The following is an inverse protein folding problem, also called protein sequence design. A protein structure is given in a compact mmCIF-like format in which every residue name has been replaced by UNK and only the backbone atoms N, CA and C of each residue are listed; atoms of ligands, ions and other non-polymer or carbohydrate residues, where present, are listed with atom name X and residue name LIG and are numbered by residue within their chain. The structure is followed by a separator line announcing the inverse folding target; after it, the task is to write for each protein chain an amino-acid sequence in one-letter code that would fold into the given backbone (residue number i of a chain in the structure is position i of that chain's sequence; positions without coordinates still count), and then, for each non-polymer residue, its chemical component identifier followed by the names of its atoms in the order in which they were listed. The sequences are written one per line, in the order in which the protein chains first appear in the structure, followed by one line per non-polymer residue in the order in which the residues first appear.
data_IF_120421883322
#
_entry.id   IF_120421883322
#
_cell.length_a   1.000
_cell.length_b   1.000
_cell.length_c   1.000
_cell.angle_alpha   90.00
_cell.angle_beta   90.00
_cell.angle_gamma   90.00
#
_symmetry.space_group_name_H-M   'P 1'
#
loop_
_entity.id
_entity.type
_entity.pdbx_description
1 polymer ?
#
# COMPACT_ATOMS: atom_id res chain seq x y z
N UNK A 1 39.40 18.90 -17.00
CA UNK A 1 38.45 19.33 -15.63
C UNK A 1 36.93 19.09 -16.17
N UNK A 2 36.45 19.89 -17.03
CA UNK A 2 34.90 20.21 -17.30
C UNK A 2 34.50 18.80 -18.17
N UNK A 3 35.65 18.06 -18.77
CA UNK A 3 35.14 16.90 -19.90
C UNK A 3 35.18 15.77 -18.97
N UNK A 4 36.10 15.84 -17.97
CA UNK A 4 36.11 14.43 -17.00
C UNK A 4 34.76 14.40 -15.96
N UNK A 5 34.38 16.01 -16.03
CA UNK A 5 33.36 15.52 -14.84
C UNK A 5 32.03 15.30 -15.52
N UNK A 6 31.84 15.83 -16.73
CA UNK A 6 30.32 15.80 -17.87
C UNK A 6 30.43 13.92 -18.19
N UNK A 7 31.69 13.57 -18.34
CA UNK A 7 32.07 11.87 -18.64
C UNK A 7 31.53 10.87 -17.74
N UNK A 8 31.62 11.36 -16.51
CA UNK A 8 31.70 10.73 -15.18
C UNK A 8 29.83 10.87 -14.88
N UNK A 9 29.31 11.86 -14.97
CA UNK A 9 27.99 12.17 -14.51
C UNK A 9 27.22 11.36 -15.90
N UNK A 10 27.49 11.20 -16.77
CA UNK A 10 26.90 10.23 -18.40
C UNK A 10 26.96 8.93 -17.50
N UNK A 11 28.20 8.44 -17.69
CA UNK A 11 28.14 6.97 -16.84
C UNK A 11 27.44 6.89 -16.13
N UNK A 12 27.05 7.32 -14.63
CA UNK A 12 26.14 7.20 -13.46
C UNK A 12 24.88 7.18 -14.16
N UNK A 13 24.82 8.49 -15.19
CA UNK A 13 23.46 8.20 -15.18
C UNK A 13 23.13 6.98 -16.19
N UNK A 14 23.91 7.03 -17.42
CA UNK A 14 23.74 5.65 -18.57
C UNK A 14 23.68 4.03 -17.22
N UNK A 15 23.73 4.27 -16.01
CA UNK A 15 24.39 2.57 -15.47
C UNK A 15 23.09 2.78 -14.72
N UNK A 16 22.40 4.02 -13.85
CA UNK A 16 21.14 3.97 -13.13
C UNK A 16 20.35 3.31 -14.40
N UNK A 17 20.04 3.97 -15.26
CA UNK A 17 19.25 3.80 -16.28
C UNK A 17 19.39 2.04 -16.58
N UNK A 18 20.09 1.47 -16.82
CA UNK A 18 20.60 0.15 -17.64
C UNK A 18 19.64 -0.46 -15.86
N UNK A 19 20.52 -0.19 -14.94
CA UNK A 19 19.79 -0.70 -13.73
C UNK A 19 18.33 -0.72 -13.64
N UNK A 20 18.08 0.46 -13.97
CA UNK A 20 16.08 0.46 -13.65
C UNK A 20 15.66 -0.23 -14.58
N UNK A 21 16.19 -0.43 -16.27
CA UNK A 21 15.43 -0.82 -17.08
C UNK A 21 15.88 -2.28 -17.04
N UNK A 22 16.88 -3.12 -16.23
CA UNK A 22 16.79 -4.43 -15.90
C UNK A 22 16.30 -4.69 -14.65
N UNK A 23 15.80 -4.01 -13.77
CA UNK A 23 14.38 -4.31 -12.87
C UNK A 23 13.44 -4.35 -13.56
N UNK A 24 13.43 -3.37 -14.08
CA UNK A 24 11.83 -3.57 -15.32
C UNK A 24 11.35 -4.98 -15.66
N UNK A 25 12.30 -5.55 -16.78
CA UNK A 25 13.02 -6.42 -17.37
C UNK A 25 12.55 -7.41 -15.88
N UNK A 26 13.04 -7.53 -15.08
CA UNK A 26 13.01 -8.57 -14.16
C UNK A 26 11.37 -8.78 -13.59
N UNK A 27 10.79 -7.39 -13.17
CA UNK A 27 9.97 -7.26 -12.77
C UNK A 27 8.31 -7.48 -14.19
N UNK A 28 8.98 -7.39 -14.96
CA UNK A 28 8.16 -8.12 -16.47
C UNK A 28 8.15 -9.26 -16.72
N UNK A 29 8.79 -9.90 -16.35
CA UNK A 29 9.35 -11.47 -16.30
C UNK A 29 8.26 -12.35 -15.22
N UNK A 30 8.92 -11.67 -13.87
CA UNK A 30 7.66 -12.20 -12.61
C UNK A 30 6.33 -12.04 -13.28
N UNK A 31 6.38 -10.70 -13.36
CA UNK A 31 4.08 -10.36 -13.81
C UNK A 31 4.31 -11.78 -14.74
N UNK A 32 4.82 -12.10 -15.95
CA UNK A 32 4.27 -13.27 -16.85
C UNK A 32 3.84 -14.87 -16.33
N UNK A 33 4.34 -14.82 -14.98
CA UNK A 33 4.41 -15.60 -13.76
C UNK A 33 3.41 -16.00 -13.08
N UNK A 34 2.61 -14.62 -13.01
CA UNK A 34 1.96 -14.69 -11.95
C UNK A 34 0.23 -15.19 -12.19
N UNK A 35 -0.53 -15.85 -11.38
CA UNK A 35 -1.57 -16.25 -11.51
C UNK A 35 -2.54 -16.15 -10.28
N UNK A 36 -3.73 -15.37 -10.31
CA UNK A 36 -4.58 -15.16 -8.71
C UNK A 36 -4.60 -16.48 -8.79
N UNK A 37 -4.69 -16.70 -7.35
CA UNK A 37 -5.12 -18.23 -6.79
C UNK A 37 -6.87 -17.95 -6.58
N UNK A 38 -7.47 -19.48 -7.47
CA UNK A 38 -8.90 -19.43 -7.43
C UNK A 38 -9.46 -19.35 -5.94
N UNK A 39 -10.56 -18.77 -5.75
CA UNK A 39 -11.33 -19.19 -4.87
C UNK A 39 -11.60 -20.72 -4.18
N UNK A 40 -11.37 -20.80 -2.97
CA UNK A 40 -11.47 -22.10 -2.47
C UNK A 40 -13.17 -22.54 -2.12
N UNK A 41 -13.80 -23.83 -2.08
CA UNK A 41 -15.08 -24.15 -1.64
C UNK A 41 -15.39 -23.70 -0.52
N UNK A 42 -16.43 -23.36 -0.14
CA UNK A 42 -17.04 -22.87 1.44
C UNK A 42 -16.61 -23.38 2.15
N UNK A 43 -16.32 -24.95 2.47
CA UNK A 43 -15.84 -26.16 3.59
C UNK A 43 -14.34 -25.85 3.93
N UNK A 44 -13.85 -25.39 3.03
CA UNK A 44 -12.28 -24.83 3.27
C UNK A 44 -12.08 -23.53 3.82
N UNK A 45 -12.79 -22.39 3.15
CA UNK A 45 -12.61 -21.82 3.68
C UNK A 45 -12.60 -21.49 5.39
N UNK A 46 -11.36 -20.60 6.06
CA UNK A 46 -10.88 -20.60 7.08
C UNK A 46 -12.09 -19.55 8.14
N UNK A 47 -12.10 -19.37 9.28
CA UNK A 47 -12.83 -18.73 9.76
C UNK A 47 -12.22 -16.90 10.08
N UNK A 48 -12.64 -16.54 9.48
CA UNK A 48 -12.16 -14.67 9.37
C UNK A 48 -12.83 -13.69 10.60
N UNK A 49 -11.81 -12.96 11.31
CA UNK A 49 -12.25 -11.57 11.65
C UNK A 49 -11.92 -10.51 10.58
N UNK A 50 -12.80 -9.39 10.37
CA UNK A 50 -12.66 -8.20 9.66
C UNK A 50 -12.60 -7.43 10.67
N UNK A 51 -11.80 -6.57 10.53
CA UNK A 51 -11.06 -5.50 11.47
C UNK A 51 -11.56 -3.89 10.75
N UNK A 52 -12.07 -3.39 11.35
CA UNK A 52 -12.28 -1.76 10.58
C UNK A 52 -12.20 -0.92 11.69
N UNK A 53 -11.23 -0.21 11.34
CA UNK A 53 -10.77 1.51 12.21
C UNK A 53 -11.49 2.42 11.69
N UNK A 54 -12.39 2.84 12.77
CA UNK A 54 -12.97 4.18 11.90
C UNK A 54 -12.96 5.23 12.73
N UNK A 55 -12.29 6.79 12.18
CA UNK A 55 -12.12 7.95 12.77
C UNK A 55 -12.71 9.32 11.87
N UNK A 56 -13.52 9.66 12.40
CA UNK A 56 -14.28 10.82 11.32
C UNK A 56 -14.73 10.36 10.13
N UNK A 57 -15.59 9.34 10.23
CA UNK A 57 -15.72 8.84 8.67
C UNK A 57 -17.39 8.79 8.58
N UNK A 58 -18.16 9.54 8.96
CA UNK A 58 -19.61 9.49 9.12
C UNK A 58 -20.67 8.69 8.49
N UNK A 59 -21.02 8.72 7.70
CA UNK A 59 -21.99 7.53 6.41
C UNK A 59 -21.07 6.61 5.92
N UNK A 60 -19.63 6.89 5.34
CA UNK A 60 -18.63 6.00 4.93
C UNK A 60 -18.61 4.66 5.45
N UNK A 61 -18.59 4.56 6.55
CA UNK A 61 -18.65 3.52 7.31
C UNK A 61 -19.51 2.46 7.79
N UNK A 62 -20.75 3.18 7.55
CA UNK A 62 -22.08 2.21 7.18
C UNK A 62 -21.63 1.36 5.69
N UNK A 63 -21.42 2.25 4.83
CA UNK A 63 -21.33 1.68 3.48
C UNK A 63 -20.59 0.34 3.24
N UNK A 64 -19.16 0.63 4.43
CA UNK A 64 -18.19 -0.35 4.15
C UNK A 64 -18.42 -1.60 5.08
N UNK A 65 -19.75 -1.45 6.13
CA UNK A 65 -19.69 -2.48 6.79
C UNK A 65 -21.30 -3.07 6.53
N UNK A 66 -21.90 -2.65 5.79
CA UNK A 66 -22.70 -2.85 4.44
C UNK A 66 -21.98 -4.06 3.39
N UNK A 67 -21.19 -3.84 3.08
CA UNK A 67 -20.55 -4.08 1.77
C UNK A 67 -19.52 -5.55 2.24
N UNK A 68 -19.40 -5.78 3.54
CA UNK A 68 -18.80 -6.50 4.34
C UNK A 68 -20.23 -7.59 4.67
N UNK A 69 -21.05 -7.33 5.27
CA UNK A 69 -22.12 -8.52 5.66
C UNK A 69 -22.81 -9.06 4.16
N UNK A 70 -22.34 -7.69 3.05
CA UNK A 70 -23.19 -8.29 1.67
C UNK A 70 -22.35 -9.71 0.80
N UNK A 71 -20.74 -9.44 1.70
CA UNK A 71 -19.87 -10.82 0.99
C UNK A 71 -20.53 -11.81 0.88
N UNK A 72 -19.93 -12.47 -0.43
CA UNK A 72 -20.44 -13.97 -0.16
C UNK A 72 -19.36 -14.84 0.41
N UNK A 73 -19.48 -15.03 2.00
CA UNK A 73 -18.91 -15.34 2.70
C UNK A 73 -19.61 -16.29 3.66
N UNK A 74 -19.39 -18.01 4.11
CA UNK A 74 -19.96 -18.32 5.18
C UNK A 74 -20.17 -17.52 6.40
N UNK A 75 -21.29 -17.36 6.94
CA UNK A 75 -21.60 -16.12 7.83
C UNK A 75 -21.51 -16.70 9.18
N UNK A 76 -21.21 -17.78 9.61
CA UNK A 76 -21.12 -18.90 10.58
C UNK A 76 -19.09 -18.69 10.71
N UNK A 77 -18.50 -18.22 9.63
CA UNK A 77 -17.18 -17.76 9.61
C UNK A 77 -16.72 -16.97 9.57
N UNK A 78 -17.72 -15.61 9.74
CA UNK A 78 -17.47 -14.20 9.28
C UNK A 78 -17.78 -13.60 10.10
N UNK A 79 -16.52 -13.25 11.55
CA UNK A 79 -16.72 -12.00 12.06
C UNK A 79 -16.69 -10.66 12.15
N UNK A 80 -17.04 -9.39 12.34
CA UNK A 80 -16.57 -8.27 11.80
C UNK A 80 -16.82 -7.47 13.24
N UNK A 81 -15.65 -6.48 13.57
CA UNK A 81 -15.32 -5.70 13.92
C UNK A 81 -14.84 -4.43 13.65
N UNK A 82 -16.10 -3.60 14.45
CA UNK A 82 -15.34 -1.96 13.95
C UNK A 82 -15.22 -1.37 15.51
N UNK A 83 -14.24 -0.47 15.32
CA UNK A 83 -13.85 0.09 16.35
C UNK A 83 -13.91 1.53 15.48
N UNK A 84 -14.45 2.74 16.59
CA UNK A 84 -14.55 3.96 16.40
C UNK A 84 -13.60 4.57 17.40
N UNK A 85 -12.50 5.13 16.78
CA UNK A 85 -11.51 5.60 17.34
C UNK A 85 -11.40 6.91 18.27
N UNK A 86 -12.14 7.37 18.82
CA UNK A 86 -12.68 8.43 19.21
C UNK A 86 -13.23 9.44 18.29
N UNK A 87 -14.03 9.40 17.60
CA UNK A 87 -15.09 9.87 16.45
C UNK A 87 -15.20 11.48 17.57
N UNK A 88 -15.56 12.49 16.40
CA UNK A 88 -16.11 13.75 16.69
C UNK A 88 -17.55 14.32 16.38
N UNK A 89 -17.46 12.80 15.12
CA UNK A 89 -18.84 13.42 13.99
C UNK A 89 -19.67 12.15 14.61
N UNK A 90 -20.48 12.12 13.54
CA UNK A 90 -21.52 11.25 13.69
C UNK A 90 -20.99 9.73 13.55
N UNK A 91 -19.96 9.56 13.21
CA UNK A 91 -19.07 8.32 12.61
C UNK A 91 -19.63 6.63 13.82
N UNK A 92 -20.01 7.24 14.45
CA UNK A 92 -20.38 6.27 16.03
C UNK A 92 -22.29 6.40 15.87
N UNK A 93 -23.01 6.88 15.71
CA UNK A 93 -24.29 6.73 15.02
C UNK A 93 -24.55 6.13 14.16
N UNK A 94 -23.59 6.21 13.03
CA UNK A 94 -23.76 5.30 11.83
C UNK A 94 -23.12 3.72 12.02
N UNK A 95 -22.41 4.02 12.88
CA UNK A 95 -22.09 2.36 13.17
C UNK A 95 -23.04 1.75 14.34
N UNK A 96 -23.68 2.46 15.09
CA UNK A 96 -24.74 1.90 15.52
C UNK A 96 -26.03 1.68 14.86
N UNK A 97 -26.30 2.10 13.97
CA UNK A 97 -27.04 1.68 13.07
C UNK A 97 -26.82 0.99 11.95
N UNK A 98 -25.61 0.64 11.96
CA UNK A 98 -25.17 -0.55 11.28
C UNK A 98 -25.39 -1.74 12.35
N UNK A 99 -25.04 -1.53 12.94
CA UNK A 99 -25.03 -2.65 14.49
C UNK A 99 -26.74 -2.96 14.56
N UNK A 100 -27.92 -2.46 14.37
CA UNK A 100 -28.88 -2.70 14.85
C UNK A 100 -29.31 -3.12 13.36
N UNK A 101 -29.05 -3.22 12.16
CA UNK A 101 -29.39 -4.22 11.45
C UNK A 101 -28.44 -5.30 11.14
N UNK A 102 -27.37 -5.73 11.38
CA UNK A 102 -26.17 -6.72 11.01
C UNK A 102 -26.47 -7.35 12.62
N UNK A 103 -26.90 -7.21 13.54
CA UNK A 103 -27.68 -7.93 14.97
C UNK A 103 -25.65 -8.94 15.38
N UNK A 104 -25.70 -9.88 15.59
CA UNK A 104 -24.57 -10.59 16.57
C UNK A 104 -23.73 -10.64 15.40
N UNK A 105 -23.85 -9.95 14.20
CA UNK A 105 -22.82 -10.31 12.94
C UNK A 105 -21.40 -9.41 13.04
N UNK A 106 -22.19 -8.06 13.63
CA UNK A 106 -20.89 -7.15 13.87
C UNK A 106 -20.93 -6.64 15.10
N UNK A 107 -19.87 -6.43 15.42
CA UNK A 107 -19.41 -6.19 17.11
C UNK A 107 -18.52 -4.72 17.16
N UNK A 108 -19.20 -3.61 17.94
CA UNK A 108 -18.83 -2.58 17.32
C UNK A 108 -18.29 -2.03 18.85
N UNK A 109 -17.14 -1.13 19.17
CA UNK A 109 -16.89 -0.71 19.90
C UNK A 109 -16.08 0.75 20.12
N UNK A 110 -15.97 1.26 20.95
CA UNK A 110 -16.00 3.18 21.22
C UNK A 110 -14.34 3.03 21.64
N UNK A 111 -13.48 3.76 21.43
CA UNK A 111 -12.18 3.97 21.70
C UNK A 111 -12.48 5.58 23.14
N UNK A 112 -11.83 5.77 24.18
CA UNK A 112 -12.35 6.91 24.53
C UNK A 112 -11.89 8.17 24.27
N UNK A 113 -11.05 8.46 23.96
CA UNK A 113 -9.91 9.53 22.43
C UNK A 113 -9.68 8.77 21.33
N UNK A 114 -9.01 9.29 20.57
CA UNK A 114 -8.56 9.48 19.19
C UNK A 114 -6.85 8.81 19.42
N UNK A 115 -6.55 7.42 19.49
CA UNK A 115 -5.23 6.87 19.31
C UNK A 115 -4.52 6.43 18.30
N UNK A 116 -5.13 6.67 16.90
CA UNK A 116 -4.58 6.42 16.28
C UNK A 116 -5.21 5.13 15.85
N UNK A 117 -5.21 5.05 14.39
CA UNK A 117 -5.40 3.50 13.36
C UNK A 117 -4.91 2.37 14.05
N UNK A 118 -3.63 2.31 14.07
CA UNK A 118 -2.68 1.26 15.02
C UNK A 118 -3.33 0.49 16.24
N UNK A 119 -3.33 1.68 17.03
CA UNK A 119 -4.78 1.34 18.38
C UNK A 119 -5.65 1.00 18.16
N UNK A 120 -6.51 1.10 17.04
CA UNK A 120 -7.72 0.84 16.91
C UNK A 120 -7.66 -0.59 15.89
N UNK A 121 -6.47 -1.12 15.60
CA UNK A 121 -5.86 -2.41 14.88
C UNK A 121 -5.69 -3.13 15.94
N UNK A 122 -4.82 -2.85 16.92
CA UNK A 122 -4.67 -3.41 18.06
C UNK A 122 -5.44 -4.22 18.74
N UNK A 123 -6.08 -3.06 18.93
CA UNK A 123 -7.50 -3.56 19.86
C UNK A 123 -8.47 -4.83 19.03
N UNK A 124 -8.50 -4.41 17.54
CA UNK A 124 -9.10 -5.13 17.00
C UNK A 124 -8.79 -6.97 17.29
N UNK A 125 -7.67 -6.86 16.74
CA UNK A 125 -6.73 -8.31 16.74
C UNK A 125 -6.77 -8.78 18.12
N UNK A 126 -6.40 -8.20 19.10
CA UNK A 126 -6.56 -8.98 20.35
C UNK A 126 -8.51 -9.37 21.18
N UNK A 127 -9.19 -9.14 20.25
CA UNK A 127 -10.74 -9.03 19.94
C UNK A 127 -10.75 -10.46 19.15
N UNK A 128 -9.88 -10.28 17.76
CA UNK A 128 -10.71 -11.19 17.01
C UNK A 128 -10.48 -12.97 17.29
N UNK A 129 -10.87 -13.25 16.83
CA UNK A 129 -11.53 -14.81 17.18
C UNK A 129 -10.66 -15.66 15.56
N UNK A 130 -11.24 -15.40 14.61
CA UNK A 130 -10.90 -16.11 13.02
C UNK A 130 -9.15 -16.66 12.93
N UNK A 131 -9.01 -17.85 12.48
CA UNK A 131 -7.76 -17.77 12.09
C UNK A 131 -7.04 -16.97 11.35
N UNK A 132 -7.73 -16.58 9.86
CA UNK A 132 -7.35 -14.91 9.23
C UNK A 132 -7.77 -13.44 10.11
N UNK A 133 -7.09 -12.91 10.11
CA UNK A 133 -7.48 -11.45 10.65
C UNK A 133 -7.79 -10.42 9.08
N UNK A 134 -8.40 -9.80 8.66
CA UNK A 134 -8.98 -9.24 7.58
C UNK A 134 -8.83 -7.39 7.93
N UNK A 135 -7.96 -6.83 7.62
CA UNK A 135 -8.55 -5.33 8.05
C UNK A 135 -8.73 -4.16 6.32
N UNK A 136 -9.91 -3.67 6.78
CA UNK A 136 -10.51 -3.17 5.65
C UNK A 136 -11.01 -1.34 6.50
N UNK A 137 -10.12 -0.37 5.42
CA UNK A 137 -11.03 0.88 6.19
C UNK A 137 -11.80 1.18 5.56
N UNK A 138 -11.93 2.22 6.81
CA UNK A 138 -13.92 2.32 6.77
C UNK A 138 -14.36 3.31 6.57
N UNK A 139 -13.63 3.48 4.94
CA UNK A 139 -14.53 4.56 3.22
C UNK A 139 -14.01 3.32 2.22
N UNK A 140 -13.79 2.37 2.28
CA UNK A 140 -13.61 1.38 1.74
C UNK A 140 -14.80 0.26 1.42
N UNK A 141 -14.97 0.14 0.35
CA UNK A 141 -15.95 -1.11 -0.24
C UNK A 141 -15.44 -1.91 -0.97
N UNK A 142 -15.66 -2.97 -0.25
CA UNK A 142 -15.80 -4.61 -0.68
C UNK A 142 -16.56 -5.18 -1.52
N UNK A 143 -16.14 -5.92 -2.75
CA UNK A 143 -17.05 -6.26 -3.85
C UNK A 143 -17.44 -8.07 -2.85
N UNK A 144 -17.97 -8.82 -3.72
CA UNK A 144 -18.79 -9.77 -3.20
C UNK A 144 -18.06 -10.61 -2.58
N UNK A 145 -17.31 -11.00 -4.16
CA UNK A 145 -15.93 -11.99 -3.69
C UNK A 145 -14.54 -11.90 -3.27
N UNK A 146 -14.59 -10.86 -2.64
CA UNK A 146 -13.42 -10.22 -2.45
C UNK A 146 -12.82 -10.81 -1.21
N UNK A 147 -13.75 -11.10 0.00
CA UNK A 147 -12.99 -11.89 1.50
C UNK A 147 -12.54 -13.19 0.74
N UNK A 148 -13.57 -14.14 0.45
CA UNK A 148 -13.00 -15.34 -0.12
C UNK A 148 -11.60 -15.38 -1.26
N UNK A 149 -12.10 -14.74 -2.16
CA UNK A 149 -10.73 -14.06 -2.81
C UNK A 149 -9.19 -14.06 -2.60
N UNK A 150 -9.30 -13.00 -1.14
CA UNK A 150 -8.03 -12.60 -0.22
C UNK A 150 -7.63 -14.05 0.29
N UNK A 151 -8.39 -14.72 1.63
CA UNK A 151 -7.99 -15.72 1.97
C UNK A 151 -8.11 -17.09 1.10
N UNK A 152 -7.84 -17.34 0.12
CA UNK A 152 -7.99 -18.66 -0.38
C UNK A 152 -6.03 -18.90 -0.67
N UNK A 153 -5.38 -17.56 -0.50
CA UNK A 153 -3.88 -18.42 -0.96
C UNK A 153 -3.50 -18.71 0.43
N UNK A 154 -3.90 -18.69 1.69
CA UNK A 154 -3.96 -19.26 2.75
C UNK A 154 -4.20 -20.90 3.15
N UNK A 155 -4.54 -21.23 2.08
CA UNK A 155 -5.15 -22.52 1.96
C UNK A 155 -4.61 -23.19 0.86
N UNK A 156 -3.96 -22.70 0.12
CA UNK A 156 -3.21 -23.26 -1.20
C UNK A 156 -1.44 -22.87 -0.68
N UNK A 157 -1.10 -22.34 -0.06
CA UNK A 157 0.34 -21.99 0.58
C UNK A 157 0.24 -21.38 2.43
N UNK A 158 0.99 -22.80 2.39
CA UNK A 158 0.43 -23.19 4.12
C UNK A 158 1.58 -21.95 4.62
N UNK A 159 2.50 -21.59 3.92
CA UNK A 159 3.76 -20.41 4.44
C UNK A 159 3.19 -18.91 4.03
N UNK A 160 2.21 -18.67 3.58
CA UNK A 160 1.46 -17.49 3.29
C UNK A 160 0.49 -17.38 4.76
N UNK A 161 2.07 -15.91 5.24
CA UNK A 161 1.39 -15.29 6.01
C UNK A 161 0.81 -13.71 6.11
N UNK A 162 0.37 -13.42 5.02
CA UNK A 162 0.03 -11.93 4.60
C UNK A 162 -0.66 -12.26 3.52
N UNK A 163 -1.76 -11.34 2.74
CA UNK A 163 -1.83 -11.01 1.56
C UNK A 163 -2.81 -9.48 1.17
N UNK A 164 -1.98 -9.25 0.24
CA UNK A 164 -2.48 -7.96 -0.32
C UNK A 164 -3.66 -7.84 -0.80
N UNK A 165 -4.76 -7.40 -0.80
CA UNK A 165 -5.70 -6.86 -1.30
C UNK A 165 -5.68 -5.87 -2.86
N UNK A 166 -6.49 -6.17 -3.67
CA UNK A 166 -6.73 -5.03 -5.22
C UNK A 166 -7.51 -3.85 -5.16
N UNK A 167 -6.23 -2.78 -4.61
CA UNK A 167 -7.23 -1.75 -4.45
C UNK A 167 -7.61 -0.88 -5.94
N UNK A 168 -8.48 -0.23 -5.71
CA UNK A 168 -9.08 0.41 -7.04
C UNK A 168 -9.87 1.59 -6.52
N UNK A 169 -9.76 2.81 -6.97
CA UNK A 169 -10.09 4.27 -7.11
C UNK A 169 -11.67 4.17 -7.47
N UNK A 170 -12.35 4.31 -5.79
CA UNK A 170 -13.89 4.66 -6.04
C UNK A 170 -14.09 5.76 -6.75
N UNK A 171 -13.73 6.99 -6.44
CA UNK A 171 -13.99 8.23 -7.46
C UNK A 171 -13.28 9.02 -8.20
N UNK A 172 -13.00 8.11 -9.03
CA UNK A 172 -12.08 7.93 -10.49
C UNK A 172 -12.62 8.94 -11.23
N UNK A 173 -13.56 9.62 -11.36
CA UNK A 173 -14.20 10.02 -12.14
C UNK A 173 -14.86 11.53 -11.50
N UNK A 174 -14.80 11.96 -10.25
CA UNK A 174 -15.10 12.81 -9.34
C UNK A 174 -14.26 14.13 -9.99
N UNK A 175 -12.67 14.12 -9.95
CA UNK A 175 -11.88 15.05 -10.57
C UNK A 175 -10.75 14.55 -11.13
N UNK A 176 -9.90 15.29 -11.83
CA UNK A 176 -8.46 15.23 -12.35
C UNK A 176 -7.77 14.21 -11.37
N UNK A 177 -7.70 14.40 -10.47
CA UNK A 177 -6.21 13.88 -9.37
C UNK A 177 -7.18 12.08 -9.11
N UNK A 178 -7.85 11.89 -8.42
CA UNK A 178 -8.45 10.50 -8.95
C UNK A 178 -8.58 10.05 -9.67
N UNK A 179 -8.76 10.65 -11.07
CA UNK A 179 -8.68 10.01 -12.22
C UNK A 179 -7.09 9.75 -12.59
N UNK A 180 -6.09 10.71 -12.86
CA UNK A 180 -4.89 10.32 -12.76
C UNK A 180 -4.27 9.02 -11.73
N UNK A 181 -4.68 8.67 -10.46
CA UNK A 181 -4.33 7.87 -9.59
C UNK A 181 -5.10 6.82 -10.19
N UNK A 182 -5.71 6.65 -10.69
CA UNK A 182 -6.44 5.70 -11.31
C UNK A 182 -5.56 4.47 -11.88
N UNK A 183 -5.33 5.06 -12.60
CA UNK A 183 -4.17 4.51 -13.52
C UNK A 183 -2.64 4.19 -13.10
N UNK A 184 -2.55 4.80 -12.23
CA UNK A 184 -1.00 4.54 -11.27
C UNK A 184 -1.55 3.82 -10.50
N UNK A 185 -2.64 3.34 -9.88
CA UNK A 185 -2.97 2.55 -8.92
C UNK A 185 -2.96 0.59 -9.61
N UNK A 186 -3.64 0.68 -10.65
CA UNK A 186 -3.81 0.02 -11.42
C UNK A 186 -2.45 -0.71 -11.80
N UNK A 187 -1.82 0.37 -12.00
CA UNK A 187 -0.48 -0.55 -12.56
C UNK A 187 0.78 -0.81 -11.46
N UNK A 188 0.50 0.00 -10.25
CA UNK A 188 1.27 -0.43 -9.01
C UNK A 188 0.52 -1.24 -8.14
N UNK A 189 -0.74 -1.33 -8.13
CA UNK A 189 -1.30 -3.30 -7.55
C UNK A 189 -1.41 -4.28 -8.49
N UNK A 190 -1.71 -4.54 -9.91
CA UNK A 190 -1.79 -5.42 -10.94
C UNK A 190 -0.65 -5.11 -11.48
N UNK A 191 0.19 -4.49 -11.93
CA UNK A 191 1.87 -5.10 -12.42
C UNK A 191 2.77 -5.37 -11.34
N UNK A 192 2.90 -4.58 -10.33
CA UNK A 192 3.92 -4.29 -9.51
C UNK A 192 3.78 -5.69 -8.58
N UNK A 193 2.55 -5.24 -7.68
CA UNK A 193 2.39 -6.34 -6.97
C UNK A 193 1.88 -7.87 -7.30
N UNK A 194 1.69 -8.24 -8.42
CA UNK A 194 1.69 -9.44 -8.70
C UNK A 194 3.09 -10.12 -9.36
N UNK A 195 3.71 -9.16 -9.89
CA UNK A 195 5.00 -9.86 -9.87
C UNK A 195 5.94 -10.07 -8.47
N UNK A 196 5.47 -9.08 -7.46
CA UNK A 196 6.02 -9.31 -5.78
C UNK A 196 5.73 -10.42 -5.10
N UNK A 197 4.60 -11.06 -5.89
CA UNK A 197 3.66 -11.76 -5.34
C UNK A 197 4.91 -13.38 -5.55
N UNK A 198 4.65 -13.28 -6.86
CA UNK A 198 5.71 -14.40 -7.52
C UNK A 198 6.85 -14.87 -6.67
N UNK A 199 7.56 -14.09 -5.57
CA UNK A 199 8.42 -14.44 -5.15
C UNK A 199 8.61 -14.56 -3.84
N UNK A 200 6.87 -14.56 -3.56
CA UNK A 200 6.10 -14.34 -2.11
C UNK A 200 6.69 -13.32 -1.21
N UNK A 201 7.56 -12.07 -1.86
CA UNK A 201 7.49 -10.96 -0.96
C UNK A 201 6.65 -9.47 -1.83
N UNK A 202 5.68 -9.24 -1.45
CA UNK A 202 5.00 -7.98 -1.47
C UNK A 202 5.33 -7.24 -0.69
N UNK A 203 6.26 -5.77 -0.68
CA UNK A 203 6.43 -5.17 -0.03
C UNK A 203 5.56 -4.56 1.32
N UNK A 204 4.29 -4.29 0.64
CA UNK A 204 3.47 -3.49 1.78
C UNK A 204 1.94 -4.33 0.96
N UNK A 205 1.50 -4.96 2.22
CA UNK A 205 -0.23 -5.04 2.26
C UNK A 205 -0.81 -3.91 2.42
N UNK A 206 -2.08 -3.50 1.50
CA UNK A 206 -2.28 -1.81 1.48
C UNK A 206 -3.79 -2.09 2.85
N UNK A 207 -3.49 -0.88 3.87
CA UNK A 207 -4.25 -1.00 5.01
C UNK A 207 -5.45 -0.60 4.25
N UNK A 208 -6.02 -0.33 2.93
CA UNK A 208 -7.44 -0.35 2.32
C UNK A 208 -8.02 -1.88 2.21
N UNK A 209 -7.39 -3.25 2.48
CA UNK A 209 -7.52 -4.49 2.42
C UNK A 209 -6.57 -5.28 2.56
N UNK A 210 -6.58 -5.88 3.39
CA UNK A 210 -5.52 -6.94 3.71
C UNK A 210 -5.50 -8.18 4.33
N UNK A 211 -5.27 -9.14 4.37
CA UNK A 211 -5.46 -10.47 5.56
C UNK A 211 -4.33 -10.89 5.73
N UNK A 212 -3.85 -11.67 7.00
CA UNK A 212 -3.18 -11.84 8.13
C UNK A 212 -3.26 -13.07 8.45
N UNK A 213 -2.64 -14.23 8.72
CA UNK A 213 -2.65 -15.25 9.57
C UNK A 213 -2.29 -14.96 11.39
N UNK A 214 -3.79 -15.25 11.59
CA UNK A 214 -3.96 -14.80 13.22
C UNK A 214 -2.39 -14.90 14.04
N UNK A 215 -1.52 -16.11 14.16
CA UNK A 215 -0.64 -16.72 14.68
C UNK A 215 0.79 -15.77 13.84
N UNK A 216 1.44 -15.42 12.89
CA UNK A 216 1.97 -14.72 12.19
C UNK A 216 1.38 -12.68 12.80
N UNK A 217 0.42 -12.56 13.29
CA UNK A 217 0.15 -11.29 13.78
C UNK A 217 0.74 -11.25 15.39
N UNK A 218 -0.25 -12.73 16.01
CA UNK A 218 0.04 -12.51 17.40
C UNK A 218 1.53 -12.41 18.14
N UNK A 219 2.20 -13.34 17.17
CA UNK A 219 3.72 -13.37 17.55
C UNK A 219 4.81 -11.82 17.41
N UNK A 220 3.89 -11.30 16.36
CA UNK A 220 4.68 -9.73 16.32
C UNK A 220 4.20 -8.45 17.43
N UNK A 221 2.66 -8.72 17.73
CA UNK A 221 1.86 -7.96 17.95
C UNK A 221 2.11 -6.69 19.24
N UNK A 222 2.83 -7.31 19.96
CA UNK A 222 3.83 -6.48 21.14
C UNK A 222 4.89 -5.66 20.84
N UNK A 223 5.51 -6.22 19.60
CA UNK A 223 6.29 -5.76 18.98
C UNK A 223 6.27 -4.38 18.06
N UNK A 224 5.26 -4.87 17.38
CA UNK A 224 4.25 -3.68 16.26
C UNK A 224 3.88 -2.56 17.19
N UNK A 225 2.91 -3.01 18.14
CA UNK A 225 2.50 -1.69 18.70
C UNK A 225 3.45 -0.59 19.62
N UNK A 226 4.18 -1.26 19.94
CA UNK A 226 5.49 -0.61 20.69
C UNK A 226 6.60 -0.16 19.57
N UNK A 227 6.39 0.01 18.11
CA UNK A 227 7.38 0.07 17.37
C UNK A 227 7.89 1.17 17.36
N UNK A 228 8.98 1.93 17.85
CA UNK A 228 9.99 3.11 17.24
C UNK A 228 10.98 3.50 16.50
N UNK A 229 10.87 4.39 15.91
CA UNK A 229 12.09 4.83 15.01
C UNK A 229 13.13 6.07 15.76
N UNK A 230 14.28 6.19 15.67
CA UNK A 230 14.94 7.19 16.14
C UNK A 230 14.17 7.55 17.52
N UNK A 231 13.81 7.29 18.29
CA UNK A 231 13.63 7.10 19.62
C UNK A 231 11.93 7.59 19.77
N UNK A 232 11.44 7.79 18.58
CA UNK A 232 9.84 8.31 18.55
C UNK A 232 9.00 7.02 18.12
N UNK A 233 7.64 6.97 18.73
CA UNK A 233 7.03 6.13 18.81
C UNK A 233 6.30 6.36 17.41
N UNK A 234 6.07 5.26 16.52
CA UNK A 234 5.90 5.22 14.62
C UNK A 234 4.37 4.73 14.83
N UNK A 235 3.83 6.18 14.76
CA UNK A 235 1.82 6.47 14.25
C UNK A 235 1.51 5.74 13.41
N UNK A 236 1.81 6.02 12.03
CA UNK A 236 1.97 5.76 10.42
C UNK A 236 2.79 4.69 9.85
N UNK A 237 2.19 3.79 8.68
CA UNK A 237 3.21 2.53 7.96
C UNK A 237 2.62 1.46 8.80
N UNK A 238 1.60 1.76 9.50
CA UNK A 238 1.25 0.15 10.38
C UNK A 238 1.48 -0.59 9.48
N UNK A 239 0.37 -1.17 8.25
CA UNK A 239 0.46 -1.71 7.04
C UNK A 239 1.84 -2.22 6.56
N UNK A 240 2.48 -1.44 6.43
CA UNK A 240 4.06 -1.81 5.76
C UNK A 240 4.68 -2.51 7.34
N UNK A 241 4.69 -1.84 8.03
CA UNK A 241 5.50 -2.29 9.40
C UNK A 241 5.20 -4.01 9.75
N UNK A 242 3.65 -4.42 9.82
CA UNK A 242 3.06 -5.72 9.68
C UNK A 242 3.49 -6.69 8.99
N UNK A 243 3.70 -6.17 7.40
CA UNK A 243 4.30 -7.26 6.51
C UNK A 243 5.86 -7.43 6.30
N UNK A 244 6.58 -6.20 6.71
CA UNK A 244 7.94 -6.18 7.22
C UNK A 244 8.21 -7.65 8.20
N UNK A 245 7.18 -7.50 9.74
CA UNK A 245 6.93 -8.47 10.65
C UNK A 245 6.53 -9.66 10.65
N UNK A 246 5.62 -9.96 9.15
CA UNK A 246 5.58 -11.23 9.18
C UNK A 246 6.45 -11.90 8.12
N UNK A 247 6.96 -11.21 7.17
CA UNK A 247 8.21 -11.47 6.76
C UNK A 247 9.79 -11.37 7.35
N UNK A 248 10.10 -11.32 8.23
CA UNK A 248 10.74 -11.86 9.29
C UNK A 248 10.84 -13.21 9.92
N UNK A 249 9.41 -13.13 9.87
CA UNK A 249 9.03 -14.72 10.87
C UNK A 249 8.50 -15.78 9.90
N UNK A 250 9.53 -15.59 8.21
CA UNK A 250 9.69 -16.83 7.54
C UNK A 250 8.86 -16.74 6.70
N UNK A 251 7.49 -16.14 6.72
CA UNK A 251 6.29 -16.10 5.94
C UNK A 251 6.63 -15.51 4.68
N UNK A 252 5.34 -16.04 3.44
CA UNK A 252 5.37 -15.63 2.17
C UNK A 252 4.07 -14.30 2.75
N UNK A 253 4.32 -13.27 1.92
CA UNK A 253 3.19 -12.01 1.35
C UNK A 253 3.03 -11.83 0.37
N UNK A 254 2.05 -12.79 -0.31
CA UNK A 254 1.36 -12.50 -1.48
C UNK A 254 -0.15 -11.64 -2.09
N UNK A 255 -0.42 -11.53 -3.19
CA UNK A 255 -0.78 -10.55 -3.54
C UNK A 255 -2.28 -11.13 -4.01
N UNK A 256 -3.44 -10.76 -4.17
CA UNK A 256 -4.49 -11.10 -4.83
C UNK A 256 -5.49 -10.30 -5.51
N UNK A 257 -5.07 -10.13 -6.89
CA UNK A 257 -5.28 -9.39 -8.06
C UNK A 257 -7.08 -10.07 -8.23
N UNK A 258 -7.32 -10.87 -7.66
CA UNK A 258 -9.08 -10.52 -8.01
C UNK A 258 -9.93 -10.82 -6.59
N UNK A 259 -9.13 -9.91 -5.65
CA UNK A 259 -9.52 -9.37 -4.20
C UNK A 259 -9.54 -7.85 -4.37
N UNK A 260 -10.80 -7.54 -4.82
CA UNK A 260 -11.05 -6.08 -4.84
C UNK A 260 -11.67 -5.50 -3.78
N UNK A 261 -10.83 -4.18 -3.77
CA UNK A 261 -11.90 -3.16 -2.93
C UNK A 261 -11.51 -1.74 -3.40
N UNK A 262 -12.63 -0.84 -3.12
CA UNK A 262 -12.65 0.36 -4.08
C UNK A 262 -12.50 1.74 -2.79
N UNK A 263 -11.54 2.47 -2.92
CA UNK A 263 -11.61 3.69 -2.16
C UNK A 263 -11.55 4.81 -2.51
N UNK A 264 -11.75 5.83 -1.71
CA UNK A 264 -11.77 7.19 -2.01
C UNK A 264 -10.21 7.89 -2.17
N UNK A 265 -10.00 8.36 -2.94
CA UNK A 265 -8.52 9.19 -3.28
C UNK A 265 -8.67 10.29 -3.18
N UNK A 266 -7.58 10.99 -2.94
CA UNK A 266 -7.87 13.13 -2.38
C UNK A 266 -8.16 13.33 -3.76
N UNK A 267 -8.86 14.50 -3.37
CA UNK A 267 -9.71 15.09 -5.23
C UNK A 267 -8.84 16.83 -5.15
N UNK A 268 -8.22 17.22 -3.88
CA UNK A 268 -7.65 17.87 -4.14
C UNK A 268 -5.60 17.92 -3.28
N UNK A 269 -4.80 18.48 -4.52
CA UNK A 269 -3.68 18.79 -3.81
C UNK A 269 -2.84 18.62 -2.69
N UNK A 270 -3.28 19.68 -1.83
CA UNK A 270 -2.93 19.88 -0.16
C UNK A 270 -3.14 18.30 0.20
N UNK A 271 -4.28 17.55 0.30
CA UNK A 271 -4.23 15.86 0.58
C UNK A 271 -3.74 15.60 -0.22
N UNK A 272 -3.10 15.35 -1.05
CA UNK A 272 -2.44 14.11 -2.18
C UNK A 272 -1.01 14.82 -1.19
N UNK A 273 -0.57 15.40 -1.47
CA UNK A 273 1.05 15.63 -1.15
C UNK A 273 1.44 14.82 0.39
N UNK A 274 0.10 15.41 1.07
CA UNK A 274 0.09 14.75 2.41
C UNK A 274 0.05 12.85 2.79
N UNK A 275 -0.89 12.53 1.80
CA UNK A 275 -0.82 11.22 1.66
C UNK A 275 0.60 10.50 0.98
N UNK A 276 0.88 11.01 0.54
CA UNK A 276 2.71 11.22 -0.80
C UNK A 276 3.12 11.00 0.70
N UNK A 277 3.57 11.61 1.44
CA UNK A 277 4.26 12.44 2.31
C UNK A 277 4.30 10.79 3.26
N UNK A 278 3.22 11.05 3.55
CA UNK A 278 3.10 9.56 5.01
C UNK A 278 3.67 7.97 4.25
N UNK A 279 3.50 8.38 3.13
CA UNK A 279 3.56 7.01 2.47
C UNK A 279 4.98 6.98 2.52
N UNK A 280 6.11 7.86 2.01
CA UNK A 280 7.18 7.81 1.70
C UNK A 280 7.84 7.85 3.21
N UNK A 281 7.23 8.43 4.10
CA UNK A 281 7.94 8.31 5.51
C UNK A 281 8.27 6.65 6.25
N UNK A 282 7.17 6.36 5.82
CA UNK A 282 6.66 5.16 6.03
C UNK A 282 7.87 3.89 5.12
N UNK A 283 7.99 4.17 4.04
CA UNK A 283 9.08 3.65 3.13
C UNK A 283 9.98 3.75 3.85
N UNK A 284 10.74 5.04 3.89
CA UNK A 284 12.36 5.03 4.26
C UNK A 284 12.01 4.07 5.41
N UNK A 285 11.09 4.57 6.83
CA UNK A 285 11.22 3.73 7.56
C UNK A 285 11.89 2.24 7.69
N UNK A 286 10.67 1.81 6.56
CA UNK A 286 10.41 -0.16 6.48
C UNK A 286 11.40 -0.57 5.86
N UNK A 287 12.38 0.68 5.03
CA UNK A 287 13.26 -0.30 4.18
C UNK A 287 14.37 -0.13 5.65
N UNK A 288 14.90 0.28 6.29
CA UNK A 288 15.68 0.31 7.28
C UNK A 288 15.48 -1.05 7.85
N UNK A 289 14.23 -0.90 8.37
CA UNK A 289 13.80 -2.18 9.30
C UNK A 289 13.89 -3.41 8.39
N UNK A 290 13.61 -3.65 6.84
CA UNK A 290 13.89 -4.74 6.44
C UNK A 290 15.13 -5.32 6.06
N UNK A 291 15.92 -4.16 6.19
CA UNK A 291 17.39 -4.13 6.06
C UNK A 291 18.02 -5.10 6.85
N UNK A 292 17.37 -4.79 8.02
CA UNK A 292 18.32 -5.24 9.65
C UNK A 292 18.24 -6.71 9.47
N UNK A 293 17.34 -7.78 8.38
CA UNK A 293 17.04 -9.22 8.42
C UNK A 293 17.12 -9.88 6.62
N UNK A 294 16.89 -8.55 5.71
CA UNK A 294 16.35 -9.40 4.38
C UNK A 294 18.35 -10.03 3.72
N UNK A 295 19.34 -9.78 4.31
CA UNK A 295 20.45 -10.25 3.97
C UNK A 295 20.88 -11.27 4.74
N UNK A 296 19.96 -11.77 6.03
CA UNK A 296 20.47 -12.93 6.85
C UNK A 296 19.19 -14.16 5.85
N UNK A 297 19.21 -15.18 6.89
CA UNK A 297 18.53 -16.72 6.39
C UNK A 297 17.33 -16.48 7.02
N UNK A 298 16.46 -15.13 6.89
CA UNK A 298 15.37 -15.27 8.04
C UNK A 298 14.05 -15.80 7.01
N UNK A 299 14.20 -16.70 5.85
CA UNK A 299 13.18 -18.09 5.71
C UNK A 299 13.67 -18.92 4.81
N UNK A 300 13.06 -20.01 4.80
CA UNK A 300 13.14 -20.76 3.89
C UNK A 300 12.87 -20.59 2.27
N UNK A 301 13.79 -21.56 1.27
CA UNK A 301 14.18 -21.11 0.17
C UNK A 301 14.58 -20.14 -0.56
N UNK A 302 14.10 -19.54 -1.64
CA UNK A 302 14.69 -17.90 -2.28
C UNK A 302 14.61 -17.04 -1.50
N UNK A 303 15.88 -15.82 -1.28
CA UNK A 303 15.72 -14.52 -0.31
C UNK A 303 16.18 -13.63 -2.17
N UNK A 304 16.45 -14.17 -2.89
CA UNK A 304 17.70 -13.13 -3.76
C UNK A 304 16.38 -12.17 -4.32
N UNK A 305 14.83 -12.60 -4.57
CA UNK A 305 14.12 -11.44 -4.99
C UNK A 305 13.44 -10.58 -4.25
N UNK A 306 13.50 -10.60 -2.77
CA UNK A 306 13.15 -10.09 -1.67
C UNK A 306 14.62 -8.75 -1.53
N UNK A 307 15.32 -9.58 -2.00
CA UNK A 307 17.16 -8.86 -1.82
C UNK A 307 17.05 -7.68 -3.15
N UNK A 308 16.89 -8.13 -3.94
CA UNK A 308 16.43 -6.82 -5.26
C UNK A 308 15.32 -6.28 -5.22
N UNK A 309 14.58 -6.20 -4.45
CA UNK A 309 13.29 -5.30 -4.25
C UNK A 309 14.13 -4.44 -2.85
N UNK A 310 14.49 -5.11 -2.24
CA UNK A 310 14.87 -4.18 -1.66
C UNK A 310 15.80 -3.12 -1.78
N UNK A 311 17.05 -3.44 -2.67
CA UNK A 311 18.35 -2.69 -3.38
C UNK A 311 17.43 -1.88 -4.18
N UNK A 312 16.35 -2.04 -4.80
CA UNK A 312 15.50 -1.12 -5.74
C UNK A 312 15.18 0.06 -5.02
N UNK A 313 14.37 -0.33 -3.93
CA UNK A 313 14.33 1.06 -2.80
C UNK A 313 15.30 1.49 -2.28
N UNK A 314 16.21 1.10 -2.06
CA UNK A 314 17.25 2.15 -1.69
C UNK A 314 18.02 2.53 -2.60
N UNK A 315 18.51 2.15 -4.04
CA UNK A 315 18.32 3.08 -4.88
C UNK A 315 17.61 3.88 -5.26
N UNK A 316 16.25 3.99 -5.24
CA UNK A 316 15.63 5.19 -5.01
C UNK A 316 15.81 6.43 -3.74
N UNK A 317 15.96 5.99 -2.31
CA UNK A 317 16.09 6.47 -1.36
C UNK A 317 17.66 7.50 -1.47
N UNK A 318 18.20 6.81 -2.07
CA UNK A 318 19.99 6.97 -2.01
C UNK A 318 20.01 8.31 -3.24
N UNK A 319 19.54 8.01 -4.25
CA UNK A 319 19.14 8.95 -5.28
C UNK A 319 18.31 10.23 -5.11
N UNK A 320 17.51 10.42 -4.07
CA UNK A 320 16.22 11.09 -4.05
C UNK A 320 16.93 12.50 -4.21
N UNK A 321 17.94 12.73 -3.46
CA UNK A 321 18.66 14.29 -3.33
C UNK A 321 19.77 14.49 -4.42
N UNK A 322 20.78 13.10 -4.82
CA UNK A 322 21.78 14.16 -6.33
C UNK A 322 20.44 14.36 -7.36
N UNK A 323 19.68 13.11 -7.40
CA UNK A 323 18.59 13.34 -8.61
C UNK A 323 17.55 14.70 -8.28
N UNK A 324 17.38 15.47 -7.45
CA UNK A 324 16.52 16.57 -7.24
C UNK A 324 17.51 17.83 -7.50
N UNK A 325 18.87 17.93 -7.31
CA UNK A 325 19.94 18.79 -6.94
C UNK A 325 20.06 18.46 -8.53
N UNK A 326 20.25 17.26 -9.08
CA UNK A 326 20.64 17.49 -10.42
C UNK A 326 19.44 18.30 -11.46
N UNK A 327 18.28 17.80 -11.41
CA UNK A 327 16.71 18.40 -11.48
C UNK A 327 16.59 20.15 -11.37
N UNK A 328 17.17 20.30 -10.42
CA UNK A 328 16.85 22.10 -9.88
C UNK A 328 18.46 22.88 -10.76
N UNK A 329 19.33 21.78 -10.87
CA UNK A 329 20.24 22.11 -11.88
C UNK A 329 20.03 22.66 -13.26
N UNK A 330 19.72 21.54 -13.90
CA UNK A 330 19.48 21.36 -15.26
C UNK A 330 17.76 22.10 -15.77
N UNK A 331 17.14 22.30 -14.37
CA UNK A 331 15.92 23.81 -14.77
C UNK A 331 16.93 25.40 -15.16
N UNK A 332 17.65 25.50 -14.10
CA UNK A 332 18.37 26.93 -14.43
C UNK A 332 19.36 27.21 -15.23
N UNK A 333 20.12 25.65 -15.37
CA UNK A 333 21.30 25.80 -16.47
C UNK A 333 20.60 26.35 -18.26
N UNK A 334 20.16 24.59 -18.40
CA UNK A 334 19.61 24.41 -19.50
C UNK A 334 17.80 23.88 -19.51
N UNK A 335 17.38 24.68 -19.39
CA UNK A 335 15.63 24.70 -19.37
C UNK A 335 14.95 24.07 -20.61
N UNK A 336 15.41 24.23 -21.75
CA UNK A 336 14.98 23.42 -22.84
C UNK A 336 15.29 22.20 -22.55
N UNK A 337 16.33 22.06 -22.59
CA UNK A 337 17.50 20.04 -22.73
C UNK A 337 16.10 19.43 -21.33
N UNK A 338 16.04 20.38 -20.52
CA UNK A 338 15.11 19.55 -18.93
C UNK A 338 13.97 19.18 -19.31
N UNK A 339 13.27 20.22 -19.88
CA UNK A 339 11.74 19.87 -20.29
C UNK A 339 11.68 18.89 -21.27
N UNK A 340 12.24 18.91 -22.62
CA UNK A 340 12.52 17.98 -23.72
C UNK A 340 12.74 16.85 -23.25
N UNK A 341 13.50 16.47 -22.56
CA UNK A 341 14.54 14.88 -22.13
C UNK A 341 13.30 14.71 -21.03
N UNK A 342 12.61 15.45 -20.02
CA UNK A 342 11.40 15.23 -19.20
C UNK A 342 10.10 14.73 -19.95
N UNK A 343 9.96 15.14 -21.16
CA UNK A 343 8.77 15.10 -21.85
C UNK A 343 8.96 13.74 -22.53
N UNK A 344 10.32 13.62 -23.30
CA UNK A 344 10.51 12.28 -24.19
C UNK A 344 10.66 11.12 -22.81
N UNK A 345 10.99 11.26 -21.78
CA UNK A 345 11.05 10.44 -20.77
C UNK A 345 9.67 9.81 -20.35
N UNK A 346 9.03 10.90 -20.10
CA UNK A 346 7.30 10.71 -19.72
C UNK A 346 6.79 9.73 -21.13
N UNK A 347 6.83 10.07 -21.84
CA UNK A 347 6.31 9.33 -23.12
C UNK A 347 7.21 7.78 -22.98
N UNK A 348 7.90 8.15 -23.10
CA UNK A 348 8.37 6.20 -23.18
C UNK A 348 7.96 5.69 -22.05
N UNK A 349 8.56 6.44 -20.56
CA UNK A 349 8.18 5.00 -19.67
C UNK A 349 6.60 5.02 -19.16
N UNK A 350 5.86 5.75 -19.67
CA UNK A 350 4.19 6.18 -19.08
C UNK A 350 3.35 5.50 -20.41
N UNK A 351 4.14 5.38 -21.45
CA UNK A 351 3.50 3.69 -22.40
C UNK A 351 3.82 2.99 -21.97
N UNK A 352 4.38 2.26 -21.17
CA UNK A 352 4.23 1.28 -20.47
C UNK A 352 2.49 0.95 -19.70
N UNK A 353 2.46 1.73 -19.07
CA UNK A 353 1.44 2.39 -18.31
C UNK A 353 0.49 1.95 -18.96
N UNK A 354 0.49 3.25 -20.05
CA UNK A 354 -0.84 3.01 -20.97
C UNK A 354 -1.09 1.82 -21.24
N UNK A 355 -0.14 0.96 -22.02
CA UNK A 355 -0.03 -0.26 -22.67
C UNK A 355 -0.67 -1.59 -22.02
N UNK A 356 -0.67 -0.90 -20.56
CA UNK A 356 -0.93 -2.52 -19.39
C UNK A 356 -2.32 -2.10 -19.51
N UNK A 357 -2.40 -1.28 -18.69
CA UNK A 357 -3.94 0.08 -18.34
C UNK A 357 -5.26 -0.77 -19.55
N UNK A 358 -4.61 -0.22 -21.19
CA UNK A 358 -5.61 -0.39 -22.03
C UNK A 358 -6.01 -1.57 -22.35
N UNK A 359 -5.20 -3.21 -21.99
CA UNK A 359 -5.38 -4.31 -22.37
C UNK A 359 -6.36 -4.63 -21.33
N UNK A 360 -6.92 -4.28 -20.24
CA UNK A 360 -7.73 -4.89 -18.90
C UNK A 360 -8.95 -3.57 -19.18
N UNK A 361 -8.47 -2.47 -19.32
CA UNK A 361 -9.65 -0.80 -19.29
C UNK A 361 -9.58 -0.42 -19.97
N UNK A 362 -11.13 0.83 -20.19
CA UNK A 362 -11.14 1.62 -21.32
C UNK A 362 -9.10 2.31 -21.63
N UNK A 363 -9.44 2.51 -22.95
CA UNK A 363 -8.31 2.79 -24.01
C UNK A 363 -8.16 4.37 -23.71
N UNK A 364 -8.86 5.00 -23.70
CA UNK A 364 -8.83 6.72 -23.76
C UNK A 364 -8.71 6.59 -21.90
N UNK A 365 -8.99 6.13 -21.18
CA UNK A 365 -9.04 6.41 -19.53
C UNK A 365 -7.07 6.35 -19.61
N UNK A 366 -6.41 5.35 -20.57
CA UNK A 366 -5.24 4.93 -20.02
C UNK A 366 -4.14 5.66 -20.65
N UNK A 367 -4.84 6.92 -20.79
CA UNK A 367 -3.60 8.23 -21.37
C UNK A 367 -3.50 9.00 -20.31
N UNK A 368 -4.44 9.00 -18.83
CA UNK A 368 -3.50 9.75 -17.88
C UNK A 368 -2.86 9.51 -17.44
N UNK A 369 -1.96 8.15 -18.03
CA UNK A 369 -0.74 8.39 -17.56
C UNK A 369 0.20 9.48 -17.74
N UNK A 370 0.37 9.68 -18.71
CA UNK A 370 1.12 10.81 -19.49
C UNK A 370 1.06 11.79 -18.39
N UNK A 371 -0.22 13.02 -18.26
CA UNK A 371 -0.41 13.63 -17.47
C UNK A 371 -0.44 13.59 -15.76
N UNK A 372 -0.24 12.35 -15.46
CA UNK A 372 -0.04 12.09 -13.85
C UNK A 372 1.93 12.29 -13.78
N UNK A 373 2.50 11.45 -15.01
CA UNK A 373 3.96 11.57 -14.76
C UNK A 373 4.29 13.03 -15.07
N UNK A 374 3.56 13.56 -15.62
CA UNK A 374 4.33 15.23 -15.79
C UNK A 374 4.11 15.85 -14.73
N UNK A 375 2.81 15.94 -14.45
CA UNK A 375 2.35 16.22 -12.50
C UNK A 375 3.14 15.66 -11.78
N UNK A 376 3.53 14.81 -11.43
CA UNK A 376 4.69 13.63 -10.54
C UNK A 376 5.68 14.58 -10.51
N UNK A 377 6.82 14.99 -11.93
CA UNK A 377 7.89 15.08 -11.83
C UNK A 377 8.47 16.75 -11.43
N UNK A 378 6.80 17.69 -11.66
CA UNK A 378 7.25 19.02 -11.50
C UNK A 378 6.49 19.52 -10.11
N UNK A 379 5.48 18.67 -9.66
CA UNK A 379 4.64 19.00 -8.57
C UNK A 379 5.41 18.01 -7.51
N UNK A 380 5.47 16.41 -7.09
CA UNK A 380 5.60 15.82 -6.38
C UNK A 380 7.58 15.36 -5.69
N UNK A 381 8.23 15.81 -6.93
CA UNK A 381 9.48 15.28 -6.76
C UNK A 381 10.59 16.09 -5.55
N UNK A 382 9.85 16.98 -4.82
CA UNK A 382 10.56 16.70 -3.34
C UNK A 382 10.15 16.16 -2.61
N UNK A 383 8.96 15.15 -2.59
CA UNK A 383 7.98 14.66 -1.66
C UNK A 383 9.47 13.52 -0.95
N UNK A 384 10.22 12.80 -1.73
CA UNK A 384 10.82 11.73 -1.39
C UNK A 384 12.10 12.11 -0.52
N UNK A 385 12.86 13.54 -1.20
CA UNK A 385 13.82 14.34 0.14
C UNK A 385 13.53 14.53 1.12
N UNK A 386 12.41 15.38 1.29
CA UNK A 386 11.36 15.61 2.18
C UNK A 386 11.38 14.60 3.41
N UNK A 387 10.73 13.78 2.54
CA UNK A 387 10.30 12.55 3.67
C UNK A 387 11.44 12.00 4.28
N UNK A 388 12.70 11.84 3.82
CA UNK A 388 13.97 11.03 3.57
C UNK A 388 14.02 12.47 5.11
N UNK A 389 14.25 13.28 4.98
CA UNK A 389 14.62 14.53 6.29
C UNK A 389 13.84 14.59 7.55
N UNK A 390 12.45 13.92 7.17
CA UNK A 390 11.15 14.00 8.31
C UNK A 390 10.23 12.56 8.81
N UNK A 391 12.09 11.42 8.63
CA UNK A 391 11.17 9.95 8.71
C UNK A 391 10.85 9.69 10.17
N UNK A 392 11.40 10.96 10.94
CA UNK A 392 11.23 10.56 12.58
C UNK A 392 9.83 11.48 13.07
N UNK A 393 9.59 12.30 12.37
CA UNK A 393 8.51 12.95 12.43
C UNK A 393 6.68 12.17 12.70
N UNK A 394 6.05 12.26 13.79
CA UNK A 394 4.71 11.48 13.82
C UNK A 394 3.53 12.04 13.57
N UNK A 395 2.50 11.75 13.18
CA UNK A 395 1.33 12.05 13.20
C UNK A 395 0.19 11.95 11.95
N UNK A 396 -0.50 11.46 11.77
CA UNK A 396 -1.32 11.41 10.61
C UNK A 396 -2.08 12.89 9.84
N UNK A 397 -1.12 12.95 8.79
CA UNK A 397 -1.17 14.82 8.55
C UNK A 397 -2.39 14.77 7.94
N UNK A 398 -3.35 14.09 7.37
CA UNK A 398 -4.55 14.47 7.71
C UNK A 398 -5.76 14.04 8.44
N UNK A 399 -5.63 13.41 9.65
CA UNK A 399 -7.09 13.62 10.27
C UNK A 399 -6.19 13.20 11.98
N UNK A 400 -5.72 14.85 12.13
CA UNK A 400 -5.73 15.51 13.55
C UNK A 400 -5.15 14.95 14.45
N UNK A 401 -4.09 13.81 14.50
CA UNK A 401 -3.61 13.46 15.63
C UNK A 401 -2.01 14.80 16.20
N UNK A 402 -2.25 14.93 17.44
CA UNK A 402 -1.43 15.64 17.83
C UNK A 402 0.36 15.54 17.33
N UNK A 403 0.85 16.70 16.20
CA UNK A 403 2.00 16.63 15.92
C UNK A 403 2.53 17.05 17.58
N UNK A 404 3.30 16.23 18.47
CA UNK A 404 4.44 16.66 19.19
C UNK A 404 5.94 16.36 18.50
#
# INVERSE_FOLDING_TARGET
MKTFSGQMLAFITISLLIVQVAFLVYILYLYTKYKPIKSVSDYLLPTCTVIVPAYNEGELVWQTLSSLAESNYPAEKLQIIAIDDGSKDDTWQWMQKAKNRLGNRLQIFQQPKNMGKRHALYRGFNLGTGEIFITVDSDSIVKKDTLRNLVSPFIVDEKCGAVGGNVQVLNNKKAIIPRMLNVSFVFSFEFIRSAQSVIGTVLCTPGALAAYRREAVLNCLPQWISQTFMGQPTDIGEDRAMTNMILKQGFHVLFQQNAHVLTNTPEKYKNLYKMFIRWERSNVRENIMMSKFAFSNFREGPKTGSRILLINQWIKVIMAYPATFLMLYFIFTHPILFISSALVSTFIFSSIQVLFYSKKYNFLESFWAYPYSIFYIFTLFWITPYAIATANKRGWLTRGLPQK
#
